data_IF_710756230317
#
_entry.id   IF_710756230317
#
_cell.length_a   1.000
_cell.length_b   1.000
_cell.length_c   1.000
_cell.angle_alpha   90.00
_cell.angle_beta   90.00
_cell.angle_gamma   90.00
#
_symmetry.space_group_name_H-M   'P 1'
#
loop_
_entity.id
_entity.type
_entity.pdbx_description
1 polymer ?
#
# COMPACT_ATOMS: atom_id res chain seq x y z
N UNK A 1 24.53 4.32 -25.66
CA UNK A 1 24.25 4.79 -24.24
C UNK A 1 23.51 3.71 -23.70
N UNK A 2 23.52 3.20 -22.60
CA UNK A 2 22.67 2.37 -21.68
C UNK A 2 21.11 2.94 -21.82
N UNK A 3 20.21 2.55 -22.07
CA UNK A 3 18.96 2.43 -22.04
C UNK A 3 18.57 2.44 -20.56
N UNK A 4 17.76 4.06 -20.42
CA UNK A 4 17.36 4.29 -18.70
C UNK A 4 16.40 2.82 -18.27
N UNK A 5 16.93 2.26 -17.15
CA UNK A 5 15.87 1.87 -16.35
C UNK A 5 14.90 1.78 -16.15
N UNK A 6 13.76 1.20 -16.75
CA UNK A 6 12.44 1.68 -16.49
C UNK A 6 11.56 1.22 -15.23
N UNK A 7 11.15 2.06 -14.59
CA UNK A 7 10.76 1.86 -13.50
C UNK A 7 9.16 2.16 -13.12
N UNK A 8 8.33 1.02 -12.77
CA UNK A 8 7.21 0.49 -12.55
C UNK A 8 6.35 0.89 -11.19
N UNK A 9 5.60 1.78 -10.93
CA UNK A 9 4.97 2.17 -9.50
C UNK A 9 3.35 1.17 -9.72
N UNK A 10 3.56 0.34 -9.27
CA UNK A 10 2.40 -0.61 -8.23
C UNK A 10 1.86 -0.32 -6.99
N UNK A 11 0.50 0.61 -7.09
CA UNK A 11 -0.20 1.16 -5.78
C UNK A 11 -0.95 0.09 -5.52
N UNK A 12 -0.44 -0.55 -4.00
CA UNK A 12 -1.17 -1.20 -3.28
C UNK A 12 -1.69 -1.11 -1.72
N UNK A 13 -2.48 -1.67 -1.30
CA UNK A 13 -3.79 -1.46 -0.36
C UNK A 13 -3.89 -2.95 0.67
N UNK A 14 -4.34 -2.78 1.77
CA UNK A 14 -5.08 -3.69 2.40
C UNK A 14 -5.97 -4.92 2.05
N UNK A 15 -6.36 -4.63 0.83
CA UNK A 15 -7.51 -5.47 -0.02
C UNK A 15 -7.09 -6.48 -0.48
N UNK A 16 -7.17 -7.68 -0.44
CA UNK A 16 -7.06 -8.58 -1.80
C UNK A 16 -6.81 -8.39 -3.06
N UNK A 17 -7.51 -7.60 -3.18
CA UNK A 17 -8.00 -7.49 -4.93
C UNK A 17 -6.35 -6.30 -5.18
N UNK A 18 -5.82 -5.67 -4.76
CA UNK A 18 -4.22 -4.39 -4.90
C UNK A 18 -3.23 -6.12 -4.65
N UNK A 19 -3.67 -6.87 -3.97
CA UNK A 19 -2.47 -8.09 -3.84
C UNK A 19 -2.78 -9.07 -5.05
N UNK A 20 -4.12 -9.32 -5.49
CA UNK A 20 -3.89 -9.97 -6.82
C UNK A 20 -3.41 -9.37 -7.64
N UNK A 21 -3.57 -8.33 -8.00
CA UNK A 21 -3.08 -7.31 -9.35
C UNK A 21 -1.18 -7.28 -9.10
N UNK A 22 -0.92 -6.49 -8.09
CA UNK A 22 0.63 -6.82 -8.02
C UNK A 22 1.46 -8.36 -8.11
N UNK A 23 0.67 -9.61 -7.73
CA UNK A 23 0.94 -10.83 -8.34
C UNK A 23 0.76 -10.95 -9.55
N UNK A 24 -0.03 -10.60 -10.21
CA UNK A 24 -0.23 -10.76 -11.72
C UNK A 24 0.66 -10.15 -12.35
N UNK A 25 1.09 -9.02 -12.04
CA UNK A 25 1.89 -7.81 -12.44
C UNK A 25 3.56 -8.64 -12.50
N UNK A 26 3.81 -8.85 -11.42
CA UNK A 26 4.91 -10.09 -10.94
C UNK A 26 5.51 -10.89 -11.93
N UNK A 27 4.25 -11.66 -11.77
CA UNK A 27 4.03 -13.15 -12.91
C UNK A 27 4.36 -13.19 -13.74
N UNK A 28 3.01 -11.76 -14.77
CA UNK A 28 3.07 -12.15 -16.25
C UNK A 28 3.96 -11.30 -17.04
N UNK A 29 4.02 -9.75 -16.35
CA UNK A 29 4.11 -8.66 -16.61
C UNK A 29 6.03 -8.00 -16.77
N UNK A 30 6.35 -8.46 -15.19
CA UNK A 30 7.51 -8.23 -14.60
C UNK A 30 9.08 -8.24 -15.66
N UNK A 31 9.62 -7.13 -16.47
CA UNK A 31 11.42 -7.71 -16.84
C UNK A 31 11.91 -7.80 -15.95
N UNK A 32 12.81 -8.47 -15.87
CA UNK A 32 14.23 -8.72 -14.69
C UNK A 32 15.00 -7.38 -14.90
N UNK A 33 15.09 -5.94 -15.83
CA UNK A 33 15.58 -4.97 -16.08
C UNK A 33 14.62 -3.64 -15.28
N UNK A 34 13.59 -3.93 -15.08
CA UNK A 34 12.70 -3.39 -14.38
C UNK A 34 12.45 -2.87 -12.69
N UNK A 35 12.68 -1.79 -12.54
CA UNK A 35 12.65 -1.22 -11.23
C UNK A 35 11.38 -1.23 -10.39
N UNK A 36 10.63 -2.43 -10.04
CA UNK A 36 9.30 -2.02 -9.31
C UNK A 36 9.44 -1.26 -8.16
N UNK A 37 8.64 -0.30 -8.04
CA UNK A 37 8.03 0.46 -6.97
C UNK A 37 6.78 0.06 -6.35
N UNK A 38 6.52 -0.84 -5.28
CA UNK A 38 5.44 -0.81 -4.25
C UNK A 38 5.27 0.67 -3.67
N UNK A 39 4.31 1.40 -3.65
CA UNK A 39 3.25 2.15 -3.39
C UNK A 39 1.93 1.88 -2.19
N UNK A 40 2.25 1.82 -1.23
CA UNK A 40 1.49 2.13 -0.24
C UNK A 40 0.80 3.35 0.38
N UNK A 41 -0.55 3.96 0.11
CA UNK A 41 -1.07 5.59 0.65
C UNK A 41 -1.81 5.22 1.41
N UNK A 42 -1.18 5.51 2.72
CA UNK A 42 -2.15 5.89 4.16
C UNK A 42 -3.23 7.05 4.11
N UNK A 43 -4.60 6.75 3.74
CA UNK A 43 -5.29 7.05 3.78
C UNK A 43 -5.56 7.93 5.14
N UNK A 44 -5.92 8.80 5.44
CA UNK A 44 -6.49 9.36 6.39
C UNK A 44 -8.07 9.29 6.88
N UNK A 45 -8.37 8.74 7.33
CA UNK A 45 -9.99 8.12 7.46
C UNK A 45 -10.98 9.09 7.61
N UNK A 46 -11.65 9.89 7.85
CA UNK A 46 -12.51 10.33 7.02
C UNK A 46 -13.62 10.06 8.50
N UNK A 47 -12.94 9.65 9.39
CA UNK A 47 -13.93 10.02 10.98
C UNK A 47 -15.49 10.86 10.36
N UNK A 48 -16.58 9.93 10.31
CA UNK A 48 -17.52 11.41 10.07
C UNK A 48 -17.84 12.47 10.61
N UNK A 49 -17.94 13.47 10.09
CA UNK A 49 -17.41 15.01 11.15
C UNK A 49 -17.48 15.03 11.92
N UNK A 50 -15.41 15.11 11.93
CA UNK A 50 -14.30 15.41 12.92
C UNK A 50 -14.53 15.77 14.72
N UNK A 51 -16.00 16.73 14.19
CA UNK A 51 -16.73 17.26 15.12
C UNK A 51 -17.65 16.07 16.28
N UNK A 52 -17.82 15.21 15.76
CA UNK A 52 -18.80 13.78 16.45
C UNK A 52 -17.84 12.79 16.76
N UNK A 53 -17.05 12.58 16.91
CA UNK A 53 -16.28 11.63 17.00
C UNK A 53 -15.45 11.22 18.77
N UNK A 54 -15.75 10.42 19.33
CA UNK A 54 -15.13 10.35 20.65
C UNK A 54 -13.43 10.40 20.35
N UNK A 55 -12.77 11.07 21.78
CA UNK A 55 -11.27 10.39 21.66
C UNK A 55 -11.08 8.90 21.44
N UNK A 56 -11.84 8.17 22.64
CA UNK A 56 -11.33 6.98 22.23
C UNK A 56 -11.41 6.37 21.24
N UNK A 57 -12.78 6.36 20.42
CA UNK A 57 -13.32 6.18 19.24
C UNK A 57 -12.08 6.86 17.43
N UNK A 58 -11.66 7.64 18.19
CA UNK A 58 -10.52 8.15 17.35
C UNK A 58 -9.14 7.88 17.66
N UNK A 59 -8.47 7.48 19.24
CA UNK A 59 -7.25 6.76 18.97
C UNK A 59 -7.50 5.36 18.67
N UNK A 60 -8.96 5.12 18.95
CA UNK A 60 -8.85 2.97 18.59
C UNK A 60 -8.36 3.33 16.97
N UNK A 61 -8.86 3.94 16.29
CA UNK A 61 -9.10 4.03 14.74
C UNK A 61 -7.62 4.83 14.29
N UNK A 62 -7.17 5.59 15.30
CA UNK A 62 -5.40 5.73 14.62
C UNK A 62 -5.01 4.14 14.50
N UNK A 63 -4.92 3.57 15.66
CA UNK A 63 -4.82 2.37 15.71
C UNK A 63 -4.53 1.07 15.17
N UNK A 64 -5.79 0.94 15.26
CA UNK A 64 -6.43 0.36 13.82
C UNK A 64 -5.91 0.04 12.35
N UNK A 65 -5.66 1.94 11.94
CA UNK A 65 -4.93 2.48 10.63
C UNK A 65 -3.03 1.92 10.58
N UNK A 66 -3.06 2.41 11.72
CA UNK A 66 -1.55 2.39 12.22
C UNK A 66 -0.92 0.55 12.25
N UNK A 67 -2.06 -0.41 12.40
CA UNK A 67 -1.36 -1.58 12.42
C UNK A 67 -1.91 -2.25 11.00
N UNK A 68 -2.68 -1.59 10.09
CA UNK A 68 -2.45 -2.73 8.75
C UNK A 68 -1.92 -1.67 8.13
N UNK A 69 -1.24 -0.32 7.97
CA UNK A 69 -0.20 -0.18 7.13
C UNK A 69 1.10 -0.72 7.93
N UNK A 70 1.33 -1.35 8.89
CA UNK A 70 2.45 -1.89 9.30
C UNK A 70 2.28 -3.18 8.60
N UNK A 71 1.36 -4.07 8.43
CA UNK A 71 1.26 -5.44 8.17
C UNK A 71 1.19 -4.78 6.20
N UNK A 72 0.92 -4.23 6.05
CA UNK A 72 0.77 -4.05 4.53
C UNK A 72 2.54 -4.01 4.29
N UNK A 73 3.75 -3.22 4.77
CA UNK A 73 4.81 -2.75 4.58
C UNK A 73 5.55 -3.74 5.22
N UNK A 74 5.28 -4.83 6.15
CA UNK A 74 6.23 -6.40 6.56
C UNK A 74 5.44 -6.82 4.98
N UNK A 75 4.31 -7.47 4.29
CA UNK A 75 4.58 -8.01 3.65
C UNK A 75 5.01 -7.86 2.13
N UNK A 76 5.44 -6.36 1.82
CA UNK A 76 6.19 -5.94 0.86
C UNK A 76 7.54 -5.82 0.98
N UNK A 77 8.08 -5.78 2.47
CA UNK A 77 9.17 -5.70 2.63
C UNK A 77 10.04 -6.79 1.89
N UNK A 78 9.46 -8.03 1.71
CA UNK A 78 10.27 -9.24 1.76
C UNK A 78 10.15 -9.44 0.40
N UNK A 79 9.62 -8.55 -0.52
CA UNK A 79 9.52 -8.92 -2.19
C UNK A 79 10.42 -8.66 -2.45
#
# INVERSE_FOLDING_TARGET
MAKPERKVGIPVDASEHSERACEWYLKNMHHAEDKVIIIHVSEMTHAGSIETITKEDWEQHVKDHTEKVKEVEEKYKKR
#
